data_IF_908500808766
#
_entry.id   IF_908500808766
#
_cell.length_a   1.000
_cell.length_b   1.000
_cell.length_c   1.000
_cell.angle_alpha   90.00
_cell.angle_beta   90.00
_cell.angle_gamma   90.00
#
_symmetry.space_group_name_H-M   'P 1'
#
loop_
_entity.id
_entity.type
_entity.pdbx_description
1 polymer ?
#
# COMPACT_ATOMS: atom_id res chain seq x y z
N UNK A 1 -9.93 1.18 1.89
CA UNK A 1 -10.08 2.40 1.73
C UNK A 1 -8.98 3.05 1.28
N UNK A 2 -9.06 3.66 0.20
CA UNK A 2 -7.48 4.58 -0.05
C UNK A 2 -8.02 5.82 0.37
N UNK A 3 -7.15 6.36 1.34
CA UNK A 3 -6.94 7.48 2.03
C UNK A 3 -7.98 8.63 1.37
N UNK A 4 -7.81 8.61 -0.16
CA UNK A 4 -8.38 9.82 -1.09
C UNK A 4 -9.90 9.82 -1.52
N UNK A 5 -10.88 9.32 -0.20
CA UNK A 5 -12.09 9.60 -0.93
C UNK A 5 -12.82 10.76 -0.44
N UNK A 6 -11.81 12.11 -0.32
CA UNK A 6 -12.75 13.61 0.16
C UNK A 6 -12.06 13.90 -0.76
N UNK A 7 -13.08 14.38 -1.50
CA UNK A 7 -13.00 15.25 -2.95
C UNK A 7 -11.94 16.79 -2.29
N UNK A 8 -12.78 17.23 -1.43
CA UNK A 8 -12.39 18.32 -0.83
C UNK A 8 -10.64 18.38 -0.44
N UNK A 9 -9.92 16.98 -0.83
CA UNK A 9 -8.60 17.39 -0.65
C UNK A 9 -7.92 17.85 -2.27
N UNK A 10 -8.74 17.94 -3.35
CA UNK A 10 -8.15 18.83 -4.65
C UNK A 10 -8.11 19.85 -4.75
N UNK A 11 -7.48 20.95 -5.22
CA UNK A 11 -7.90 22.01 -5.73
C UNK A 11 -8.75 22.30 -6.81
N UNK A 12 -9.52 21.98 -6.81
CA UNK A 12 -10.60 22.29 -7.69
C UNK A 12 -12.16 23.29 -7.32
N UNK A 13 -12.33 24.29 -8.12
CA UNK A 13 -13.70 24.48 -7.41
C UNK A 13 -14.96 23.82 -7.98
N UNK A 14 -15.20 23.19 -6.74
CA UNK A 14 -15.89 22.59 -6.59
C UNK A 14 -17.37 23.06 -6.39
N UNK A 15 -18.01 24.41 -6.29
CA UNK A 15 -19.16 25.22 -6.07
C UNK A 15 -19.58 25.23 -7.31
N UNK A 16 -18.58 25.74 -8.64
CA UNK A 16 -18.61 25.75 -9.85
C UNK A 16 -19.20 24.23 -10.68
N UNK A 17 -18.81 23.27 -10.14
CA UNK A 17 -19.21 22.18 -10.50
C UNK A 17 -20.65 21.79 -9.69
N UNK A 18 -20.86 22.22 -9.03
CA UNK A 18 -22.52 22.42 -8.51
C UNK A 18 -22.53 21.53 -6.98
N UNK A 19 -21.54 21.21 -6.74
CA UNK A 19 -21.47 21.12 -5.26
C UNK A 19 -21.53 21.92 -4.04
N UNK A 20 -22.38 21.28 -2.55
CA UNK A 20 -22.65 22.93 -1.51
C UNK A 20 -20.93 23.03 -0.92
N UNK A 21 -21.23 24.30 -0.82
CA UNK A 21 -19.63 24.84 -0.36
C UNK A 21 -19.35 24.21 1.24
N UNK A 22 -18.35 24.31 1.13
CA UNK A 22 -17.66 23.42 2.58
C UNK A 22 -18.00 24.86 4.04
N UNK A 23 -18.22 24.33 4.57
CA UNK A 23 -18.67 24.71 5.28
C UNK A 23 -17.45 24.67 6.88
N UNK A 24 -17.23 26.01 7.39
CA UNK A 24 -15.83 25.82 8.65
C UNK A 24 -15.94 24.68 9.90
N UNK A 25 -16.96 24.13 9.67
CA UNK A 25 -17.31 22.85 10.37
C UNK A 25 -17.43 22.01 9.87
N UNK A 26 -17.19 22.01 8.57
CA UNK A 26 -16.67 20.42 7.92
C UNK A 26 -15.37 19.89 8.68
N UNK A 27 -15.45 18.52 8.60
CA UNK A 27 -14.34 17.25 9.17
C UNK A 27 -13.79 17.54 8.04
N UNK A 28 -13.01 18.34 7.57
CA UNK A 28 -11.83 17.56 6.69
C UNK A 28 -10.45 17.51 7.56
N UNK A 29 -10.12 16.50 7.14
CA UNK A 29 -8.34 16.32 7.71
C UNK A 29 -7.63 16.99 7.09
N UNK A 30 -6.49 16.72 7.91
CA UNK A 30 -5.48 18.07 7.42
C UNK A 30 -4.14 17.32 6.58
N UNK A 31 -3.99 16.30 6.37
CA UNK A 31 -3.51 15.65 6.06
C UNK A 31 -4.49 15.04 4.52
N UNK A 32 -4.25 15.07 3.22
CA UNK A 32 -4.72 14.47 1.80
C UNK A 32 -4.25 13.32 1.28
N UNK A 33 -2.99 13.10 1.76
CA UNK A 33 -2.34 11.87 0.78
C UNK A 33 -2.29 12.17 -0.31
N UNK A 34 -1.86 13.04 -1.00
CA UNK A 34 -2.18 13.48 -2.38
C UNK A 34 -0.50 13.81 -2.42
N UNK A 35 0.42 13.98 -3.40
CA UNK A 35 1.92 14.96 -3.65
C UNK A 35 1.53 16.05 -3.78
N UNK A 36 2.70 16.61 -2.84
CA UNK A 36 2.98 18.36 -2.96
C UNK A 36 1.96 18.52 -0.99
N UNK A 37 1.88 18.06 -0.70
CA UNK A 37 0.81 17.71 0.68
C UNK A 37 1.96 17.70 1.94
N UNK A 38 1.74 17.93 3.13
CA UNK A 38 2.48 17.80 4.16
C UNK A 38 2.61 16.27 4.23
N UNK A 39 3.48 15.75 4.58
CA UNK A 39 4.02 14.04 5.11
C UNK A 39 3.33 13.55 5.68
N UNK A 40 2.29 12.49 5.12
CA UNK A 40 1.36 12.26 6.35
C UNK A 40 2.07 11.00 7.44
N UNK A 41 1.99 11.81 8.55
CA UNK A 41 2.50 11.13 10.20
C UNK A 41 1.82 9.77 10.06
N UNK A 42 2.24 8.97 11.41
CA UNK A 42 1.30 8.16 12.07
C UNK A 42 0.56 8.87 12.96
N UNK A 43 0.71 9.75 13.67
CA UNK A 43 -0.06 10.87 14.45
C UNK A 43 -1.64 11.38 13.45
N UNK A 44 -0.90 11.22 12.66
CA UNK A 44 -2.14 12.13 11.76
C UNK A 44 -3.24 11.09 10.60
N UNK A 45 -2.25 9.31 10.36
CA UNK A 45 -3.13 8.39 10.46
C UNK A 45 -4.11 7.70 11.16
N UNK A 46 -3.46 7.93 12.20
CA UNK A 46 -4.24 7.15 13.90
C UNK A 46 -5.44 8.44 14.13
N UNK A 47 -5.24 9.78 14.10
CA UNK A 47 -6.40 10.66 14.12
C UNK A 47 -7.72 10.50 13.21
N UNK A 48 -7.17 10.19 11.90
CA UNK A 48 -8.47 10.07 10.63
C UNK A 48 -8.86 9.05 11.48
N UNK A 49 -9.04 7.65 11.41
CA UNK A 49 -9.19 6.34 11.64
C UNK A 49 -10.04 6.79 13.07
N UNK A 50 -9.69 7.43 14.09
CA UNK A 50 -10.66 7.69 15.41
C UNK A 50 -11.42 8.49 14.98
N UNK A 51 -11.07 9.70 14.45
CA UNK A 51 -12.13 11.16 14.60
C UNK A 51 -13.51 10.97 13.19
N UNK A 52 -13.02 10.83 11.71
CA UNK A 52 -13.25 10.32 10.24
C UNK A 52 -13.86 9.30 9.95
N UNK A 53 -13.08 8.22 10.15
CA UNK A 53 -13.56 7.06 9.16
C UNK A 53 -13.75 5.74 10.22
N UNK A 54 -14.94 5.44 10.84
CA UNK A 54 -15.04 4.23 11.31
C UNK A 54 -14.97 3.09 10.50
N UNK A 55 -15.05 1.77 10.83
CA UNK A 55 -14.86 0.69 9.66
C UNK A 55 -15.97 0.87 9.06
N UNK A 56 -15.20 0.12 7.67
CA UNK A 56 -16.45 0.00 6.61
C UNK A 56 -17.32 -1.76 7.05
N UNK A 57 -16.77 -2.06 7.73
CA UNK A 57 -17.08 -3.87 8.49
C UNK A 57 -16.55 -4.09 9.57
N UNK A 58 -17.27 -5.17 10.29
CA UNK A 58 -16.94 -5.50 11.98
C UNK A 58 -15.36 -6.54 11.25
N UNK A 59 -14.51 -6.95 12.07
CA UNK A 59 -13.04 -7.33 11.61
C UNK A 59 -13.30 -8.68 11.67
N UNK A 60 -12.89 -9.33 10.43
CA UNK A 60 -13.09 -10.74 9.64
C UNK A 60 -14.76 -10.62 8.91
N UNK A 61 -15.59 -9.81 9.34
CA UNK A 61 -16.82 -9.72 8.31
C UNK A 61 -16.72 -10.34 6.94
N UNK A 62 -15.90 -8.69 6.26
CA UNK A 62 -16.05 -9.21 4.77
C UNK A 62 -14.77 -8.47 3.83
N UNK A 63 -13.83 -9.21 3.31
CA UNK A 63 -12.72 -8.44 2.63
C UNK A 63 -13.15 -7.00 1.84
N UNK A 64 -12.04 -5.81 2.27
CA UNK A 64 -12.48 -4.25 1.39
C UNK A 64 -10.82 -4.31 1.28
N UNK A 65 -10.60 -4.21 -0.18
CA UNK A 65 -8.98 -3.44 -0.20
C UNK A 65 -9.00 -2.15 0.72
N UNK A 66 -7.86 -2.60 1.29
CA UNK A 66 -7.34 -1.03 2.26
C UNK A 66 -5.46 -1.09 1.59
N UNK A 67 -4.93 0.16 1.96
CA UNK A 67 -3.70 0.57 1.62
C UNK A 67 -3.50 1.06 3.52
N UNK A 68 -4.41 0.99 4.37
CA UNK A 68 -4.19 1.70 5.75
C UNK A 68 -3.59 0.45 6.87
N UNK A 69 -2.60 0.80 7.29
CA UNK A 69 -1.62 -0.02 8.21
C UNK A 69 -1.42 -0.73 8.07
N UNK A 70 -0.83 -1.38 7.05
CA UNK A 70 0.36 -2.16 6.25
C UNK A 70 2.12 -1.78 7.50
N UNK A 71 1.98 -0.65 7.53
CA UNK A 71 3.12 -0.20 8.02
C UNK A 71 2.98 -0.24 9.64
N UNK A 72 2.11 -0.32 10.38
CA UNK A 72 1.96 -0.39 11.97
C UNK A 72 2.10 -1.46 12.07
N UNK A 73 1.90 -3.00 10.94
CA UNK A 73 1.68 -4.31 11.88
C UNK A 73 3.37 -4.48 11.47
N UNK A 74 3.79 -4.47 10.57
CA UNK A 74 4.56 -4.46 10.05
C UNK A 74 5.86 -4.32 11.24
N UNK A 75 6.18 -3.02 11.18
CA UNK A 75 6.52 -2.34 12.80
C UNK A 75 6.50 -2.33 14.43
N UNK A 76 4.99 -2.95 14.68
CA UNK A 76 5.02 -3.31 15.92
C UNK A 76 5.62 -4.54 15.79
N UNK A 77 5.58 -5.02 14.54
CA UNK A 77 6.29 -6.73 15.31
C UNK A 77 7.41 -7.31 14.70
N UNK A 78 8.31 -6.45 14.13
CA UNK A 78 9.64 -5.98 13.62
C UNK A 78 10.81 -5.44 14.67
N UNK A 79 10.18 -4.75 15.68
CA UNK A 79 10.63 -3.29 16.23
C UNK A 79 11.37 -2.66 15.38
N UNK A 80 11.32 -2.40 14.08
CA UNK A 80 12.18 -1.47 13.00
C UNK A 80 11.04 -0.46 12.45
N UNK A 81 11.44 0.41 11.43
CA UNK A 81 10.68 1.27 10.60
C UNK A 81 10.66 0.21 9.63
N UNK A 82 9.29 0.32 8.94
CA UNK A 82 9.03 -0.74 7.76
C UNK A 82 10.14 -0.65 6.65
N UNK A 83 10.62 0.11 6.26
CA UNK A 83 11.49 0.03 5.24
C UNK A 83 12.65 -0.58 5.67
N UNK A 84 13.18 -0.56 6.90
CA UNK A 84 14.54 -1.19 7.45
C UNK A 84 14.09 -2.88 7.16
N UNK A 85 12.87 -3.16 7.85
CA UNK A 85 12.39 -4.16 8.14
C UNK A 85 12.19 -5.09 7.17
N UNK A 86 11.47 -4.27 5.47
CA UNK A 86 11.62 -5.56 4.60
C UNK A 86 13.03 -5.25 3.71
N UNK A 87 13.81 -4.45 3.94
CA UNK A 87 15.47 -4.27 3.91
C UNK A 87 15.99 -5.59 3.86
N UNK A 88 15.50 -6.05 5.46
CA UNK A 88 16.41 -6.77 6.42
C UNK A 88 15.86 -8.84 6.25
N UNK A 89 14.38 -8.42 6.01
CA UNK A 89 13.42 -9.44 6.26
C UNK A 89 13.32 -10.35 4.60
N UNK A 90 13.24 -9.30 3.99
CA UNK A 90 13.25 -9.74 1.96
C UNK A 90 14.28 -9.11 1.33
N UNK A 91 14.67 -7.82 1.18
CA UNK A 91 15.42 -7.33 0.04
C UNK A 91 16.83 -8.22 0.06
N UNK A 92 17.45 -8.11 1.06
CA UNK A 92 18.55 -8.55 1.39
C UNK A 92 18.80 -9.91 1.30
N UNK A 93 17.86 -11.40 2.01
CA UNK A 93 18.04 -12.30 1.99
C UNK A 93 17.60 -12.99 0.40
N UNK A 94 17.09 -12.24 -0.47
CA UNK A 94 16.74 -12.94 -1.63
C UNK A 94 17.73 -12.02 -3.25
N UNK A 95 18.37 -10.94 -2.29
CA UNK A 95 19.31 -10.24 -3.50
C UNK A 95 18.96 -9.36 -3.85
N UNK A 96 17.66 -8.66 -3.62
CA UNK A 96 16.94 -7.84 -4.70
C UNK A 96 17.59 -6.56 -4.72
N UNK A 97 18.44 -6.52 -5.44
CA UNK A 97 19.39 -5.43 -5.08
C UNK A 97 19.18 -3.74 -5.48
N UNK A 98 18.37 -3.75 -7.11
CA UNK A 98 17.79 -2.49 -7.34
C UNK A 98 16.31 -1.72 -6.90
N UNK A 99 16.10 -3.37 -5.93
CA UNK A 99 14.91 -3.09 -5.43
C UNK A 99 14.64 -2.06 -3.85
N UNK A 100 13.55 -1.10 -3.55
CA UNK A 100 13.79 -0.26 -2.26
C UNK A 100 12.32 -0.02 -2.05
N UNK A 101 12.12 0.62 -1.09
CA UNK A 101 10.83 0.85 -0.13
C UNK A 101 10.72 2.66 0.30
N UNK A 102 9.81 3.23 -0.04
CA UNK A 102 9.78 4.02 0.55
C UNK A 102 10.45 5.53 -0.41
N UNK A 103 11.34 6.16 0.09
CA UNK A 103 12.00 7.31 -0.65
C UNK A 103 13.05 7.01 -2.01
N UNK A 104 12.38 7.38 -2.79
CA UNK A 104 12.74 6.69 -4.39
C UNK A 104 14.51 7.23 -4.21
N UNK A 105 15.87 6.08 -3.84
CA UNK A 105 17.08 6.68 -4.49
C UNK A 105 17.19 7.85 -4.82
N UNK A 106 19.00 8.48 -4.78
CA UNK A 106 19.31 9.24 -5.47
C UNK A 106 19.70 9.28 -6.70
N UNK A 107 20.61 7.95 -7.08
CA UNK A 107 20.50 7.48 -8.62
C UNK A 107 19.44 6.68 -8.96
N UNK A 108 18.71 7.60 -9.86
CA UNK A 108 17.04 7.37 -10.90
C UNK A 108 17.89 6.96 -12.40
N UNK A 109 19.34 6.79 -12.44
CA UNK A 109 19.56 6.35 -14.08
C UNK A 109 19.02 5.19 -15.02
N UNK A 110 18.56 4.23 -13.83
CA UNK A 110 17.87 3.07 -14.62
C UNK A 110 16.65 3.02 -14.07
N UNK A 111 15.80 3.98 -13.80
CA UNK A 111 14.42 4.32 -13.49
C UNK A 111 13.76 4.73 -14.75
N UNK A 112 12.71 4.28 -14.92
CA UNK A 112 11.78 4.32 -15.46
C UNK A 112 10.33 5.89 -15.10
N UNK A 113 10.68 6.54 -15.19
CA UNK A 113 9.51 8.09 -15.03
C UNK A 113 9.54 8.53 -16.15
N UNK A 114 7.96 8.37 -16.13
CA UNK A 114 6.75 8.31 -17.03
C UNK A 114 6.97 10.14 -17.17
N UNK A 115 6.82 10.33 -18.44
CA UNK A 115 7.11 12.07 -18.72
C UNK A 115 5.79 12.90 -18.21
N UNK A 116 5.98 13.68 -17.28
CA UNK A 116 4.60 14.38 -17.28
C UNK A 116 4.64 13.98 -15.30
N UNK A 117 5.02 12.78 -15.10
CA UNK A 117 4.86 12.34 -13.93
C UNK A 117 5.52 13.78 -12.81
N UNK A 118 4.27 14.51 -11.98
CA UNK A 118 4.84 15.44 -11.11
C UNK A 118 4.99 14.92 -9.78
N UNK A 119 4.70 13.86 -9.41
CA UNK A 119 4.97 13.10 -8.64
C UNK A 119 5.26 11.62 -8.08
N UNK A 120 6.44 11.09 -9.09
CA UNK A 120 7.11 10.23 -8.86
C UNK A 120 8.11 9.68 -8.23
N UNK A 121 8.62 10.67 -7.25
CA UNK A 121 9.81 10.66 -6.36
C UNK A 121 9.03 11.42 -4.49
N UNK A 122 7.19 11.66 -4.71
CA UNK A 122 6.86 11.89 -3.64
C UNK A 122 6.79 11.25 -2.30
N UNK A 123 7.67 11.78 -1.54
CA UNK A 123 7.31 11.55 -0.36
C UNK A 123 6.00 11.28 0.60
N UNK A 124 5.47 10.01 0.54
CA UNK A 124 3.91 10.03 1.34
C UNK A 124 3.64 9.42 2.47
N UNK A 125 5.11 9.25 3.34
CA UNK A 125 5.48 9.05 4.80
C UNK A 125 4.47 7.57 5.20
N UNK A 126 3.50 7.53 6.03
CA UNK A 126 3.01 6.43 6.68
C UNK A 126 2.15 5.15 5.71
N UNK A 127 1.80 5.67 4.25
CA UNK A 127 1.57 5.01 3.30
C UNK A 127 2.19 4.73 2.50
N UNK A 128 3.34 4.86 2.14
CA UNK A 128 4.29 4.26 1.55
C UNK A 128 4.47 2.93 1.26
N UNK A 129 4.27 1.91 2.56
CA UNK A 129 4.23 0.58 2.18
C UNK A 129 3.10 0.11 1.39
N UNK A 130 2.46 0.90 0.87
CA UNK A 130 1.28 0.59 0.51
C UNK A 130 1.14 0.28 -1.22
N UNK A 131 2.06 1.58 -2.00
CA UNK A 131 2.67 1.64 -2.98
C UNK A 131 3.50 2.40 -2.75
N UNK A 132 4.84 2.84 -2.50
CA UNK A 132 6.13 2.95 -2.42
C UNK A 132 7.12 2.08 -2.42
N UNK A 133 7.20 1.28 -3.34
CA UNK A 133 8.08 -0.05 -3.54
C UNK A 133 8.32 0.01 -5.11
N UNK A 134 9.81 0.38 -5.52
CA UNK A 134 9.99 0.69 -7.21
C UNK A 134 10.97 -0.61 -6.61
N UNK A 135 11.29 -1.91 -8.03
CA UNK A 135 11.99 -3.01 -8.33
C UNK A 135 12.26 -2.71 -9.72
N UNK A 136 12.98 -3.63 -10.30
CA UNK A 136 13.31 -3.75 -11.63
C UNK A 136 12.65 -5.43 -12.34
N UNK A 137 12.64 -5.80 -13.42
CA UNK A 137 11.77 -7.19 -13.96
C UNK A 137 12.25 -8.30 -13.31
N UNK A 138 13.85 -8.00 -13.22
CA UNK A 138 14.57 -8.69 -12.78
C UNK A 138 14.30 -9.65 -11.49
N UNK A 139 14.43 -8.33 -10.33
CA UNK A 139 13.84 -8.39 -9.06
C UNK A 139 12.79 -9.01 -8.58
N UNK A 140 11.79 -8.69 -9.85
CA UNK A 140 10.33 -9.65 -9.52
C UNK A 140 10.50 -10.83 -9.96
N UNK A 141 10.97 -11.05 -11.09
CA UNK A 141 11.17 -12.26 -11.38
C UNK A 141 11.60 -13.31 -10.39
N UNK A 142 12.78 -12.71 -9.58
CA UNK A 142 13.86 -13.51 -8.62
C UNK A 142 12.88 -13.81 -7.44
N UNK A 143 12.10 -12.52 -7.01
CA UNK A 143 11.05 -12.38 -5.76
C UNK A 143 10.49 -13.83 -5.84
N UNK A 144 9.35 -14.04 -7.09
CA UNK A 144 8.97 -14.74 -7.44
C UNK A 144 9.14 -15.91 -7.23
N UNK A 145 10.28 -16.39 -8.08
CA UNK A 145 10.63 -17.64 -8.41
C UNK A 145 11.24 -18.42 -6.78
N UNK A 146 11.95 -17.28 -6.07
CA UNK A 146 12.58 -17.25 -4.44
C UNK A 146 11.04 -17.59 -3.95
N UNK A 147 10.00 -17.28 -3.62
CA UNK A 147 8.78 -17.80 -3.19
C UNK A 147 8.57 -19.50 -3.65
N UNK A 148 8.31 -19.36 -4.65
CA UNK A 148 8.00 -20.90 -5.20
C UNK A 148 8.51 -21.75 -5.21
N UNK A 149 10.37 -21.36 -5.12
CA UNK A 149 10.83 -22.21 -4.25
C UNK A 149 11.76 -22.66 -3.22
N UNK A 150 10.83 -22.17 -2.13
CA UNK A 150 10.68 -22.07 -0.88
C UNK A 150 11.90 -21.56 -0.32
N UNK A 151 12.65 -19.88 -0.83
CA UNK A 151 13.98 -19.97 -0.33
C UNK A 151 13.60 -18.98 0.83
N UNK A 152 12.52 -17.88 1.09
CA UNK A 152 12.47 -16.81 1.70
C UNK A 152 11.21 -17.84 2.94
N UNK A 153 10.72 -19.07 3.19
CA UNK A 153 10.31 -19.52 3.71
C UNK A 153 10.11 -20.94 3.87
N UNK A 154 9.81 -22.06 4.79
CA UNK A 154 9.95 -23.19 4.65
C UNK A 154 8.62 -23.92 3.81
N UNK A 155 8.58 -24.59 2.96
CA UNK A 155 7.92 -25.24 2.07
C UNK A 155 6.15 -25.26 2.72
N UNK A 156 6.37 -25.69 4.11
CA UNK A 156 5.05 -25.59 4.45
C UNK A 156 4.73 -24.18 4.85
N UNK A 157 5.20 -23.29 5.42
CA UNK A 157 4.97 -21.76 5.19
C UNK A 157 4.49 -21.06 4.21
N UNK A 158 5.14 -21.28 3.25
CA UNK A 158 4.89 -20.86 1.77
C UNK A 158 3.73 -21.34 1.20
N UNK A 159 3.11 -22.57 1.58
CA UNK A 159 1.88 -22.89 1.17
C UNK A 159 0.77 -22.50 1.44
N UNK A 160 1.40 -22.19 3.01
CA UNK A 160 -0.13 -21.90 4.02
C UNK A 160 0.37 -20.24 3.71
N UNK A 161 1.01 -19.55 3.33
CA UNK A 161 1.08 -17.74 2.62
C UNK A 161 0.36 -17.89 1.48
N UNK A 162 0.52 -18.85 0.17
CA UNK A 162 -0.12 -18.89 -0.74
C UNK A 162 -1.63 -19.39 -0.80
N UNK A 163 -2.37 -19.54 -0.13
CA UNK A 163 -3.62 -20.05 0.25
C UNK A 163 -4.41 -18.12 0.24
N UNK A 164 -5.99 -18.93 -0.09
CA UNK A 164 -7.59 -17.62 0.08
C UNK A 164 -7.10 -18.07 1.75
N UNK A 165 -7.29 -16.61 1.81
CA UNK A 165 -7.97 -16.34 3.40
C UNK A 165 -8.87 -16.48 3.54
N UNK A 166 -9.70 -15.44 2.13
CA UNK A 166 -11.32 -15.73 2.61
C UNK A 166 -11.65 -15.39 0.86
N UNK A 167 -13.04 -15.44 0.57
CA UNK A 167 -13.67 -15.51 -0.84
C UNK A 167 -14.52 -13.82 -1.10
N UNK A 168 -14.43 -13.53 -2.26
CA UNK A 168 -15.00 -12.32 -2.80
C UNK A 168 -16.59 -12.98 -2.72
N UNK A 169 -17.36 -11.73 -3.47
CA UNK A 169 -18.96 -12.51 -3.84
C UNK A 169 -18.65 -13.01 -5.25
N UNK A 170 -17.30 -12.79 -5.36
CA UNK A 170 -17.04 -13.52 -6.81
C UNK A 170 -16.72 -14.86 -7.11
N UNK A 171 -17.44 -16.44 -7.44
CA UNK A 171 -16.72 -17.09 -7.59
C UNK A 171 -15.12 -17.88 -7.88
N UNK A 172 -14.99 -16.69 -8.85
CA UNK A 172 -13.92 -17.25 -9.50
C UNK A 172 -12.71 -16.08 -8.59
N UNK A 173 -13.17 -15.57 -7.74
CA UNK A 173 -12.03 -14.54 -6.91
C UNK A 173 -12.33 -14.68 -5.47
N UNK A 174 -10.71 -15.03 -5.07
CA UNK A 174 -10.46 -14.77 -3.68
C UNK A 174 -9.02 -14.31 -3.23
N UNK A 175 -9.24 -13.55 -1.88
CA UNK A 175 -8.23 -13.13 -1.15
C UNK A 175 -7.49 -13.23 -0.32
N UNK A 176 -6.15 -14.09 0.12
CA UNK A 176 -5.34 -14.12 0.68
C UNK A 176 -4.35 -12.62 1.31
N UNK A 177 -3.09 -13.38 1.72
CA UNK A 177 -2.45 -12.29 2.19
C UNK A 177 -0.81 -11.99 2.21
N UNK A 178 -0.80 -10.78 0.64
CA UNK A 178 -1.68 -9.96 0.52
C UNK A 178 -2.15 -10.79 -1.17
N UNK A 179 -2.04 -11.90 -1.68
CA UNK A 179 -2.34 -12.38 -3.17
C UNK A 179 -3.83 -12.14 -3.07
N UNK A 180 -3.96 -11.77 -4.61
CA UNK A 180 -5.13 -11.95 -5.14
C UNK A 180 -5.54 -12.86 -6.17
N UNK A 181 -6.36 -14.27 -5.60
CA UNK A 181 -6.28 -15.33 -6.28
C UNK A 181 -7.51 -15.73 -7.44
N UNK A 182 -7.07 -15.45 -8.40
CA UNK A 182 -8.09 -15.73 -9.50
C UNK A 182 -8.34 -17.30 -10.11
N UNK A 183 -9.10 -17.71 -10.50
CA UNK A 183 -9.66 -19.13 -11.32
C UNK A 183 -10.51 -18.43 -12.44
N UNK A 184 -9.55 -18.77 -13.69
CA UNK A 184 -9.54 -18.62 -15.22
C UNK A 184 -10.44 -20.15 -15.52
N UNK A 185 -11.77 -20.06 -16.47
CA UNK A 185 -12.03 -21.31 -16.65
C UNK A 185 -11.22 -21.21 -17.94
N UNK A 186 -11.02 -22.51 -18.31
CA UNK A 186 -9.65 -23.11 -19.43
C UNK A 186 -8.55 -22.41 -19.68
N UNK A 187 -7.28 -23.14 -18.70
CA UNK A 187 -6.01 -23.13 -18.88
C UNK A 187 -5.64 -24.64 -19.94
#
# INVERSE_FOLDING_TARGET
>A
MVVTTDISAFPFDWEALGFPKLLKNNKIPSCKGNPGAPVYTRNDFLHIFKSYRPPEYEPSQSPVYSNAGISLVVEAASNKVFDAAIKDLVLKPLDLKPTYSGIVPENSENMLIVAGSADWDADIGIIAPARAVGSSDADMLSFITSTLKNKALSPSNTHRWLKPDTFTSTWSASVGSPWEIYRVDNI
#
